data_IF_374590512287
#
_entry.id   IF_374590512287
#
_cell.length_a   1.000
_cell.length_b   1.000
_cell.length_c   1.000
_cell.angle_alpha   90.00
_cell.angle_beta   90.00
_cell.angle_gamma   90.00
#
_symmetry.space_group_name_H-M   'P 1'
#
loop_
_entity.id
_entity.type
_entity.pdbx_description
1 polymer ?
#
# COMPACT_ATOMS: atom_id res chain seq x y z
N UNK A 1 29.87 -23.84 -8.68
CA UNK A 1 28.87 -24.60 -9.02
C UNK A 1 29.24 -26.01 -9.00
N UNK A 2 28.76 -27.27 -8.00
CA UNK A 2 29.25 -28.82 -8.17
C UNK A 2 27.83 -29.14 -9.04
N UNK A 3 28.57 -30.30 -9.16
CA UNK A 3 27.26 -31.10 -10.15
C UNK A 3 26.44 -32.20 -9.74
N UNK A 4 25.83 -31.68 -8.20
CA UNK A 4 25.12 -32.07 -7.49
C UNK A 4 23.62 -31.11 -7.30
N UNK A 5 24.50 -29.75 -7.58
CA UNK A 5 22.91 -29.20 -7.75
C UNK A 5 22.35 -28.27 -8.83
N UNK A 6 22.78 -29.72 -10.09
CA UNK A 6 22.73 -29.36 -11.43
C UNK A 6 20.57 -30.03 -12.40
N UNK A 7 20.32 -30.76 -10.79
CA UNK A 7 19.25 -31.06 -11.03
C UNK A 7 17.94 -30.42 -10.93
N UNK A 8 18.31 -29.10 -10.24
CA UNK A 8 17.38 -28.18 -10.06
C UNK A 8 16.96 -27.23 -11.29
N UNK A 9 18.13 -27.16 -11.96
CA UNK A 9 17.98 -26.60 -13.09
C UNK A 9 17.51 -27.17 -14.06
N UNK A 10 17.48 -28.52 -14.54
CA UNK A 10 16.89 -29.39 -15.01
C UNK A 10 15.35 -29.77 -15.36
N UNK A 11 14.79 -28.62 -14.31
CA UNK A 11 13.00 -28.22 -14.47
C UNK A 11 13.28 -27.14 -13.35
N UNK A 12 12.71 -26.07 -14.09
CA UNK A 12 12.73 -24.48 -13.65
C UNK A 12 11.44 -24.72 -13.25
N UNK A 13 10.27 -25.08 -13.68
CA UNK A 13 9.16 -24.82 -13.19
C UNK A 13 9.33 -25.94 -11.27
N UNK A 14 9.73 -27.03 -11.74
CA UNK A 14 10.08 -27.61 -10.00
C UNK A 14 10.46 -26.18 -9.40
N UNK A 15 11.29 -25.79 -9.94
CA UNK A 15 12.42 -25.07 -9.14
C UNK A 15 11.40 -23.56 -8.70
N UNK A 16 10.78 -22.69 -9.86
CA UNK A 16 10.10 -21.86 -9.45
C UNK A 16 8.46 -22.04 -8.41
N UNK A 17 8.05 -23.42 -8.91
CA UNK A 17 6.31 -24.04 -8.08
C UNK A 17 6.63 -24.24 -6.98
N UNK A 18 7.37 -25.11 -6.77
CA UNK A 18 7.49 -25.76 -5.28
C UNK A 18 9.33 -25.69 -4.56
N UNK A 19 10.14 -25.74 -5.04
CA UNK A 19 11.78 -25.15 -4.44
C UNK A 19 11.93 -24.22 -3.89
N UNK A 20 11.86 -23.02 -5.02
CA UNK A 20 12.16 -21.57 -3.90
C UNK A 20 10.59 -21.04 -3.29
N UNK A 21 9.49 -21.12 -3.22
CA UNK A 21 8.26 -21.06 -2.25
C UNK A 21 8.91 -21.86 -1.06
N UNK A 22 9.31 -23.85 -1.30
CA UNK A 22 9.44 -23.82 0.01
C UNK A 22 10.35 -23.28 0.71
N UNK A 23 11.99 -23.08 0.24
CA UNK A 23 12.76 -22.45 0.99
C UNK A 23 12.55 -21.08 1.47
N UNK A 24 11.69 -20.16 1.24
CA UNK A 24 11.55 -19.00 1.11
C UNK A 24 10.18 -19.05 2.67
N UNK A 25 10.00 -20.20 2.65
CA UNK A 25 8.83 -20.66 3.90
C UNK A 25 9.68 -21.16 4.81
N UNK A 26 10.27 -21.97 4.56
CA UNK A 26 11.33 -22.83 5.64
C UNK A 26 12.38 -21.52 6.05
N UNK A 27 12.80 -20.77 5.68
CA UNK A 27 13.49 -19.38 5.97
C UNK A 27 12.44 -18.25 6.96
N UNK A 28 11.15 -17.94 6.44
CA UNK A 28 10.30 -17.73 7.36
C UNK A 28 9.74 -18.45 8.78
N UNK A 29 9.79 -19.87 8.77
CA UNK A 29 9.60 -20.55 10.01
C UNK A 29 10.91 -20.87 10.66
N UNK A 30 11.65 -20.71 10.08
CA UNK A 30 12.89 -21.43 11.18
C UNK A 30 13.31 -19.69 11.45
N UNK A 31 12.99 -18.31 11.25
CA UNK A 31 13.21 -17.37 12.02
C UNK A 31 11.98 -17.31 13.21
N UNK A 32 10.81 -18.04 12.98
CA UNK A 32 9.67 -17.82 14.22
C UNK A 32 10.00 -19.10 14.70
N UNK A 33 10.47 -19.91 14.87
CA UNK A 33 10.77 -21.03 15.89
C UNK A 33 12.00 -20.35 16.48
N UNK A 34 12.69 -19.64 16.46
CA UNK A 34 14.10 -18.83 17.08
C UNK A 34 13.20 -17.84 17.94
N UNK A 35 11.75 -17.22 17.60
CA UNK A 35 11.26 -16.47 18.86
C UNK A 35 10.21 -17.87 19.62
N UNK A 36 9.58 -18.57 19.32
CA UNK A 36 8.97 -19.52 19.64
C UNK A 36 9.31 -20.94 19.05
N UNK A 37 10.25 -21.70 19.89
CA UNK A 37 10.65 -22.98 19.47
C UNK A 37 9.39 -24.54 19.99
N UNK A 38 8.71 -24.50 20.81
CA UNK A 38 7.63 -25.28 20.79
C UNK A 38 6.54 -25.45 20.21
N UNK A 39 6.33 -24.20 19.60
CA UNK A 39 4.83 -23.75 18.82
C UNK A 39 4.62 -24.60 17.62
N UNK A 40 5.68 -25.51 17.18
CA UNK A 40 6.10 -25.59 15.49
C UNK A 40 6.19 -27.41 15.62
N UNK A 41 5.97 -28.29 17.16
CA UNK A 41 6.14 -29.63 17.42
C UNK A 41 5.45 -30.42 17.02
N UNK A 42 3.85 -29.22 16.42
CA UNK A 42 2.51 -30.21 16.34
C UNK A 42 2.22 -29.82 15.06
N UNK A 43 2.29 -30.82 14.09
CA UNK A 43 1.83 -30.87 12.69
C UNK A 43 0.76 -29.98 12.08
N UNK A 44 0.01 -29.85 13.08
CA UNK A 44 -1.56 -28.99 13.19
C UNK A 44 -1.28 -27.95 12.91
N UNK A 45 -0.46 -27.23 14.06
CA UNK A 45 -0.01 -26.03 13.99
C UNK A 45 0.87 -25.58 13.38
N UNK A 46 2.01 -25.95 12.75
CA UNK A 46 3.07 -26.11 11.86
C UNK A 46 2.37 -26.04 9.92
N UNK A 47 1.18 -26.43 10.07
CA UNK A 47 0.30 -26.50 9.14
C UNK A 47 0.00 -25.36 8.92
N UNK A 48 -1.38 -24.61 9.97
CA UNK A 48 -1.90 -23.97 10.08
C UNK A 48 -0.92 -22.79 10.36
N UNK A 49 0.66 -22.14 10.61
CA UNK A 49 1.44 -21.38 10.56
C UNK A 49 1.58 -21.05 8.87
N UNK A 50 1.88 -22.35 8.73
CA UNK A 50 2.21 -22.31 6.59
C UNK A 50 1.08 -21.61 5.94
N UNK A 51 -0.40 -22.02 6.48
CA UNK A 51 -0.99 -21.32 5.57
C UNK A 51 -1.31 -19.84 5.90
N UNK A 52 -1.02 -19.42 7.03
CA UNK A 52 -1.01 -18.22 7.65
C UNK A 52 0.21 -16.88 7.20
N UNK A 53 1.09 -17.66 6.79
CA UNK A 53 1.96 -17.35 6.44
C UNK A 53 1.77 -16.76 4.91
N UNK A 54 1.77 -17.69 4.38
CA UNK A 54 1.05 -17.82 2.57
C UNK A 54 0.47 -16.66 2.28
N UNK A 55 -0.48 -16.30 3.12
CA UNK A 55 -1.38 -15.28 2.93
C UNK A 55 -0.86 -13.51 3.10
N UNK A 56 -0.18 -13.86 4.58
CA UNK A 56 0.49 -12.79 5.40
C UNK A 56 1.85 -11.91 4.77
N UNK A 57 2.72 -12.60 4.43
CA UNK A 57 3.96 -12.37 3.91
C UNK A 57 4.76 -12.84 2.93
N UNK A 58 4.87 -11.94 1.77
CA UNK A 58 5.62 -11.83 0.93
C UNK A 58 6.99 -12.05 1.11
N UNK A 59 7.40 -12.77 0.68
CA UNK A 59 9.41 -13.23 0.46
C UNK A 59 9.24 -12.86 -1.01
N UNK A 60 10.09 -12.43 -1.23
CA UNK A 60 11.25 -12.00 -2.48
C UNK A 60 11.75 -10.93 -2.84
N UNK A 61 12.79 -11.17 -3.64
CA UNK A 61 13.95 -9.67 -3.82
C UNK A 61 13.29 -8.64 -4.16
N UNK A 62 14.37 -7.49 -3.47
CA UNK A 62 13.71 -6.15 -3.15
C UNK A 62 13.43 -5.50 -4.72
N UNK A 63 14.77 -6.43 -5.81
CA UNK A 63 13.97 -6.05 -7.57
C UNK A 63 13.04 -6.80 -8.03
N UNK A 64 12.76 -7.41 -7.32
CA UNK A 64 11.26 -8.41 -7.85
C UNK A 64 9.98 -7.30 -7.82
N UNK A 65 9.41 -7.83 -9.16
CA UNK A 65 8.48 -6.71 -9.24
C UNK A 65 6.89 -7.03 -8.28
N UNK A 66 7.39 -8.26 -7.76
CA UNK A 66 6.13 -8.71 -6.94
C UNK A 66 6.19 -7.53 -5.49
N UNK A 67 7.67 -7.83 -5.08
CA UNK A 67 8.06 -6.59 -3.88
C UNK A 67 6.89 -5.55 -4.06
N UNK A 68 7.46 -4.73 -5.53
CA UNK A 68 7.07 -3.88 -5.55
C UNK A 68 5.56 -3.69 -5.88
N UNK A 69 4.62 -4.54 -6.36
CA UNK A 69 3.23 -5.28 -5.98
C UNK A 69 2.84 -5.12 -4.98
N UNK A 70 3.51 -6.31 -4.10
CA UNK A 70 3.37 -6.73 -2.66
C UNK A 70 3.33 -4.80 -1.57
N UNK A 71 4.41 -4.37 -2.04
CA UNK A 71 4.23 -2.57 -1.26
C UNK A 71 3.13 -1.81 -1.74
N UNK A 72 2.53 -1.86 -2.79
CA UNK A 72 1.57 -0.99 -3.73
C UNK A 72 0.10 -1.97 -2.80
N UNK A 73 -0.03 -3.18 -2.96
CA UNK A 73 -1.01 -3.74 -2.18
C UNK A 73 -1.09 -3.54 -0.79
N UNK A 74 -0.45 -2.39 -0.01
CA UNK A 74 -0.30 -2.37 1.27
C UNK A 74 -0.21 -4.13 2.08
N UNK A 75 0.56 -5.07 1.57
CA UNK A 75 0.74 -6.10 2.46
C UNK A 75 1.25 -5.91 3.57
N UNK A 76 1.24 -6.84 4.40
CA UNK A 76 1.47 -6.92 6.26
C UNK A 76 2.68 -7.14 6.52
N UNK A 77 3.43 -7.67 5.51
CA UNK A 77 5.09 -8.02 6.11
C UNK A 77 5.37 -8.68 4.76
N UNK A 78 6.66 -8.18 4.47
CA UNK A 78 7.73 -8.26 3.27
C UNK A 78 9.18 -8.37 3.86
N UNK A 79 9.38 -9.79 3.43
CA UNK A 79 10.82 -10.33 4.00
C UNK A 79 11.75 -10.40 2.47
N UNK A 80 13.33 -10.02 2.84
CA UNK A 80 14.08 -9.89 1.94
C UNK A 80 15.30 -10.65 1.99
N UNK A 81 15.96 -11.38 1.90
CA UNK A 81 17.59 -11.65 1.89
C UNK A 81 18.69 -11.06 0.57
N UNK A 82 19.03 -10.22 1.70
CA UNK A 82 20.39 -9.00 0.52
C UNK A 82 21.83 -9.87 1.30
N UNK A 83 21.93 -10.24 -0.11
CA UNK A 83 23.51 -10.39 0.25
C UNK A 83 24.36 -9.27 0.04
N UNK A 84 25.56 -8.81 1.05
CA UNK A 84 26.24 -7.66 1.10
C UNK A 84 27.51 -8.11 0.98
N UNK A 85 27.59 -7.95 -0.17
CA UNK A 85 29.70 -7.88 -0.70
C UNK A 85 30.78 -6.57 -0.39
N UNK A 86 30.82 -6.51 1.53
CA UNK A 86 31.64 -5.90 1.56
C UNK A 86 33.13 -6.32 1.54
N UNK A 87 34.42 -5.45 0.79
CA UNK A 87 36.02 -5.90 1.30
C UNK A 87 36.12 -7.67 1.33
N UNK A 88 35.86 -8.45 1.11
CA UNK A 88 36.30 -9.68 1.05
C UNK A 88 35.08 -10.80 2.19
N UNK A 89 34.50 -10.25 2.74
CA UNK A 89 33.48 -10.99 3.36
C UNK A 89 32.19 -10.79 3.18
N UNK A 90 31.90 -12.05 2.42
CA UNK A 90 30.14 -12.09 2.11
C UNK A 90 28.84 -12.36 3.10
N UNK A 91 28.69 -11.43 3.59
CA UNK A 91 27.49 -11.83 4.78
C UNK A 91 26.14 -11.65 3.58
N UNK A 92 25.23 -11.91 4.76
CA UNK A 92 23.89 -12.10 4.08
C UNK A 92 22.93 -11.55 5.68
N UNK A 93 22.19 -10.41 4.70
CA UNK A 93 21.39 -9.57 6.00
C UNK A 93 19.82 -10.15 5.74
N UNK A 94 19.33 -10.56 6.77
CA UNK A 94 17.49 -10.75 6.43
C UNK A 94 16.86 -9.53 6.72
N UNK A 95 16.00 -8.75 6.03
CA UNK A 95 15.38 -7.25 6.31
C UNK A 95 13.91 -8.20 5.86
N UNK A 96 12.93 -7.38 7.02
CA UNK A 96 11.81 -7.63 7.65
C UNK A 96 11.15 -6.48 7.51
N UNK A 97 10.20 -5.90 6.85
CA UNK A 97 9.11 -4.46 6.95
C UNK A 97 7.87 -5.31 7.43
N UNK A 98 7.19 -4.87 8.62
CA UNK A 98 6.27 -4.72 9.06
C UNK A 98 5.18 -3.73 8.76
N UNK A 99 4.30 -3.21 8.41
CA UNK A 99 3.24 -2.54 7.84
C UNK A 99 2.81 -2.42 9.71
N UNK A 100 2.91 -0.67 10.22
CA UNK A 100 2.29 -0.30 11.22
C UNK A 100 1.83 1.01 10.73
N UNK A 101 1.26 2.08 12.05
CA UNK A 101 0.12 2.72 12.23
C UNK A 101 1.43 4.07 12.81
N UNK A 102 2.08 4.53 12.38
CA UNK A 102 3.03 5.61 12.40
C UNK A 102 2.48 6.82 13.10
N UNK A 103 2.09 7.47 14.33
CA UNK A 103 2.26 8.12 14.89
C UNK A 103 2.69 9.50 14.76
N UNK A 104 2.36 10.36 13.82
CA UNK A 104 2.85 11.52 12.97
C UNK A 104 2.55 12.91 14.14
N UNK A 105 3.50 13.96 14.27
CA UNK A 105 3.56 14.71 15.55
C UNK A 105 3.66 15.97 14.58
N UNK A 106 2.92 16.60 13.84
CA UNK A 106 2.79 17.98 13.13
C UNK A 106 3.10 19.03 13.72
N UNK A 107 4.27 19.58 13.38
CA UNK A 107 5.03 21.11 14.43
C UNK A 107 4.11 21.92 13.36
N UNK A 108 4.38 23.04 13.87
CA UNK A 108 4.21 24.60 12.99
C UNK A 108 5.42 24.96 13.64
N UNK A 109 6.16 25.76 12.69
CA UNK A 109 7.42 26.35 12.87
C UNK A 109 7.06 27.99 12.65
N UNK A 110 7.84 28.70 12.91
CA UNK A 110 7.51 30.11 13.18
C UNK A 110 8.27 31.15 11.87
N UNK A 111 7.75 31.14 10.59
CA UNK A 111 8.80 31.42 9.34
C UNK A 111 9.72 32.19 9.47
N UNK A 112 9.58 33.54 10.71
CA UNK A 112 10.63 33.91 10.73
C UNK A 112 11.72 33.38 11.45
N UNK A 113 11.69 32.19 12.10
CA UNK A 113 12.81 31.64 12.71
C UNK A 113 13.42 30.67 11.64
N UNK A 114 12.77 30.60 10.73
CA UNK A 114 13.41 29.95 9.34
C UNK A 114 14.14 30.21 9.31
N UNK A 115 13.37 31.57 8.30
CA UNK A 115 14.12 32.80 7.46
C UNK A 115 15.92 33.35 8.60
N UNK A 116 16.10 33.31 9.42
CA UNK A 116 16.98 33.84 10.68
C UNK A 116 18.12 32.58 10.46
N UNK A 117 17.37 31.15 10.41
CA UNK A 117 18.71 30.41 10.10
C UNK A 117 18.79 29.93 9.27
N UNK A 118 18.49 30.27 8.11
CA UNK A 118 18.13 30.20 6.52
C UNK A 118 19.72 31.26 6.65
N UNK A 119 19.86 32.74 6.89
CA UNK A 119 20.17 33.91 6.65
C UNK A 119 21.82 33.57 7.61
N UNK A 120 21.70 32.89 8.88
CA UNK A 120 22.69 32.62 9.35
C UNK A 120 23.47 31.53 9.05
N UNK A 121 23.01 30.79 8.03
CA UNK A 121 23.60 29.09 7.66
C UNK A 121 24.35 29.86 6.52
N UNK A 122 23.65 31.20 5.25
CA UNK A 122 24.49 32.07 4.41
C UNK A 122 25.52 32.72 5.09
N UNK A 123 25.40 33.44 6.35
CA UNK A 123 26.51 34.41 6.77
C UNK A 123 27.63 33.46 6.99
N UNK A 124 26.96 32.31 7.64
CA UNK A 124 28.19 30.87 8.25
C UNK A 124 29.51 30.97 6.95
N UNK A 125 28.71 29.99 6.12
CA UNK A 125 29.25 29.96 4.72
C UNK A 125 29.66 30.69 4.14
N UNK A 126 29.02 31.84 3.14
CA UNK A 126 29.33 32.43 1.66
C UNK A 126 30.26 33.27 2.80
N UNK A 127 29.66 33.79 4.04
CA UNK A 127 30.39 35.69 4.19
C UNK A 127 31.29 34.97 5.13
N UNK A 128 30.88 34.16 6.02
CA UNK A 128 32.66 34.04 7.34
C UNK A 128 33.53 32.53 6.18
N UNK A 129 33.00 32.24 5.26
CA UNK A 129 33.61 31.02 4.61
C UNK A 129 33.69 30.36 5.76
N UNK A 130 33.27 29.40 6.57
CA UNK A 130 33.60 28.21 7.46
C UNK A 130 33.47 27.15 6.32
N UNK A 131 34.73 26.42 7.11
CA UNK A 131 34.99 25.18 6.32
C UNK A 131 34.75 23.93 6.83
N UNK A 132 33.78 24.09 8.30
CA UNK A 132 34.28 22.88 9.34
C UNK A 132 33.21 22.17 8.81
N UNK A 133 33.19 21.15 8.43
CA UNK A 133 32.15 19.95 8.41
C UNK A 133 31.72 19.33 9.33
N UNK A 134 32.05 19.45 10.37
CA UNK A 134 31.45 19.35 11.46
C UNK A 134 30.72 20.38 12.10
N UNK A 135 29.66 20.59 11.74
CA UNK A 135 28.73 22.10 11.37
C UNK A 135 28.27 22.22 12.69
N UNK A 136 28.52 23.24 13.14
CA UNK A 136 27.86 23.10 14.62
C UNK A 136 26.45 23.08 14.92
N UNK A 137 26.63 21.30 15.74
CA UNK A 137 25.43 20.60 15.66
C UNK A 137 24.78 20.94 15.12
N UNK A 138 24.05 20.61 14.38
CA UNK A 138 23.22 19.29 13.57
C UNK A 138 21.91 19.37 14.56
N UNK A 139 22.68 18.65 15.44
CA UNK A 139 21.37 18.46 16.79
C UNK A 139 21.36 18.61 18.09
N UNK A 140 22.39 20.25 17.94
CA UNK A 140 21.94 20.94 19.20
C UNK A 140 20.85 21.90 19.28
N UNK A 141 20.06 22.31 18.63
CA UNK A 141 18.62 22.70 18.64
C UNK A 141 17.60 21.69 17.96
N UNK A 142 16.90 20.78 18.93
CA UNK A 142 16.24 19.54 18.69
C UNK A 142 15.13 20.54 18.88
N UNK A 143 14.46 21.39 19.42
CA UNK A 143 13.68 22.22 19.75
C UNK A 143 13.19 23.24 18.61
N UNK A 144 14.03 24.17 17.55
CA UNK A 144 14.08 24.84 16.15
C UNK A 144 14.32 23.33 15.33
N UNK A 145 14.31 22.17 15.32
CA UNK A 145 14.54 21.43 14.15
C UNK A 145 15.34 21.51 13.24
N UNK A 146 16.24 22.37 13.72
CA UNK A 146 17.63 22.71 12.55
C UNK A 146 17.93 21.47 11.62
N UNK A 147 18.66 20.29 12.12
CA UNK A 147 18.09 19.76 10.50
C UNK A 147 17.39 19.89 9.49
N UNK A 148 16.34 19.54 10.05
CA UNK A 148 14.99 19.59 9.13
C UNK A 148 14.71 20.97 8.25
N UNK A 149 14.86 21.39 8.93
CA UNK A 149 14.80 23.53 8.39
C UNK A 149 16.58 23.29 7.53
N UNK A 150 17.56 22.88 7.84
CA UNK A 150 18.84 23.36 7.06
C UNK A 150 18.63 22.66 5.28
N UNK A 151 17.82 21.30 5.95
CA UNK A 151 17.74 20.00 4.83
C UNK A 151 16.38 20.45 3.99
N UNK A 152 15.83 21.57 3.89
CA UNK A 152 15.02 22.16 3.30
C UNK A 152 15.22 23.38 2.36
N UNK A 153 16.50 23.72 2.88
CA UNK A 153 17.65 25.14 1.67
C UNK A 153 17.30 24.20 0.70
N UNK A 154 17.54 24.89 -0.80
CA UNK A 154 17.90 24.69 -1.73
C UNK A 154 19.44 24.19 -1.51
N UNK A 155 20.25 23.63 -2.38
CA UNK A 155 21.68 23.81 -2.68
C UNK A 155 22.27 24.95 -3.25
N UNK A 156 23.28 25.52 -2.68
CA UNK A 156 24.42 24.64 -1.99
C UNK A 156 24.38 24.29 -0.64
N UNK A 157 23.35 25.22 -0.23
CA UNK A 157 23.23 25.40 1.92
C UNK A 157 22.51 23.85 2.20
N UNK A 158 21.70 23.27 1.77
CA UNK A 158 20.57 22.18 1.93
C UNK A 158 21.11 20.84 1.40
N UNK A 159 20.77 19.51 1.84
CA UNK A 159 20.90 18.35 1.31
C UNK A 159 19.96 17.91 0.69
N UNK A 160 19.84 17.24 -0.62
CA UNK A 160 19.30 16.36 -1.31
C UNK A 160 18.13 15.51 -0.51
N UNK A 161 16.68 16.05 -0.51
CA UNK A 161 15.94 15.28 0.59
C UNK A 161 14.94 14.65 -1.02
N UNK A 162 14.82 13.62 -1.01
CA UNK A 162 13.01 12.77 -1.29
C UNK A 162 12.73 12.78 -0.46
N UNK A 163 11.39 14.21 -1.20
CA UNK A 163 9.92 14.11 -0.63
C UNK A 163 8.97 13.03 -1.40
N UNK A 164 8.20 12.36 -1.00
CA UNK A 164 7.41 11.94 -1.48
C UNK A 164 5.97 12.55 -1.20
N UNK A 165 5.24 13.02 -2.18
CA UNK A 165 3.92 13.45 -1.90
C UNK A 165 3.50 12.90 -0.95
N UNK A 166 2.35 13.33 -0.02
CA UNK A 166 1.52 12.36 0.82
C UNK A 166 0.13 11.69 0.20
N UNK A 167 -0.26 12.88 -1.09
CA UNK A 167 -1.09 12.15 -1.98
C UNK A 167 -0.75 10.92 -2.09
N UNK A 168 0.38 10.64 -2.89
CA UNK A 168 1.07 9.25 -3.50
C UNK A 168 1.06 8.10 -2.33
N UNK A 169 1.30 8.01 -1.17
CA UNK A 169 1.23 7.26 -0.01
C UNK A 169 -0.48 7.07 0.40
N UNK A 170 -0.94 7.80 0.11
CA UNK A 170 -2.23 7.95 1.08
C UNK A 170 -3.59 7.80 -0.18
N UNK A 171 -3.08 7.80 -1.50
CA UNK A 171 -4.22 8.08 -2.86
C UNK A 171 -5.37 7.01 -2.94
N UNK A 172 -4.87 5.67 -2.00
CA UNK A 172 -5.78 4.37 -2.27
C UNK A 172 -6.60 4.32 -0.51
N UNK A 173 -6.15 5.05 0.22
CA UNK A 173 -6.50 4.54 1.78
C UNK A 173 -7.20 5.27 2.08
N UNK A 174 -7.75 6.40 1.92
CA UNK A 174 -8.65 7.57 2.35
C UNK A 174 -9.46 7.85 1.73
N UNK A 175 -10.97 7.88 2.83
CA UNK A 175 -12.22 7.96 1.89
C UNK A 175 -12.24 9.49 1.38
N UNK A 176 -11.85 10.57 1.94
CA UNK A 176 -11.82 11.77 1.24
C UNK A 176 -10.91 11.88 0.20
N UNK A 177 -10.16 11.46 -0.24
CA UNK A 177 -9.21 11.52 -1.32
C UNK A 177 -9.86 10.63 -2.60
N UNK A 178 -10.42 9.41 -2.17
CA UNK A 178 -11.29 8.69 -2.82
C UNK A 178 -12.53 9.91 -3.24
N UNK A 179 -13.17 10.51 -2.64
CA UNK A 179 -14.24 11.22 -3.37
C UNK A 179 -13.93 12.39 -4.58
N UNK A 180 -12.62 12.71 -4.68
CA UNK A 180 -12.11 13.79 -5.27
C UNK A 180 -11.29 13.13 -6.66
N UNK A 181 -10.80 11.78 -6.09
CA UNK A 181 -9.83 10.53 -7.60
C UNK A 181 -11.62 9.65 -7.48
N UNK A 182 -12.45 9.75 -8.52
CA UNK A 182 -13.26 8.52 -9.26
C UNK A 182 -12.17 6.92 -9.66
N UNK A 183 -12.04 6.19 -8.18
CA UNK A 183 -11.36 5.78 -8.42
C UNK A 183 -10.29 4.50 -9.53
N UNK A 184 -9.96 3.43 -9.30
CA UNK A 184 -8.91 2.71 -10.62
C UNK A 184 -10.05 2.25 -11.70
N UNK A 185 -10.19 2.26 -12.46
CA UNK A 185 -11.21 1.93 -13.75
C UNK A 185 -10.73 0.06 -13.25
N UNK A 186 -11.56 -0.22 -12.90
CA UNK A 186 -11.25 -1.70 -12.39
C UNK A 186 -11.82 -2.60 -13.87
N UNK A 187 -11.47 -3.28 -14.44
CA UNK A 187 -11.93 -3.99 -15.36
C UNK A 187 -13.74 -4.33 -15.39
N UNK A 188 -13.83 -4.79 -13.81
CA UNK A 188 -15.29 -5.24 -13.60
C UNK A 188 -16.05 -4.17 -13.47
N UNK A 189 -15.49 -3.23 -13.52
CA UNK A 189 -16.79 -1.59 -13.58
C UNK A 189 -16.75 -1.57 -15.36
N UNK A 190 -15.92 -1.60 -15.95
CA UNK A 190 -15.73 -1.54 -17.35
C UNK A 190 -17.19 -2.68 -18.07
N UNK A 191 -16.69 -4.17 -17.52
CA UNK A 191 -17.55 -4.82 -18.10
C UNK A 191 -19.07 -4.71 -17.69
N UNK A 192 -19.31 -4.44 -16.61
CA UNK A 192 -20.78 -3.91 -15.93
C UNK A 192 -21.63 -3.24 -16.37
N UNK A 193 -20.59 -1.89 -16.84
CA UNK A 193 -20.99 -0.40 -17.83
C UNK A 193 -21.07 -1.19 -18.95
N UNK A 194 -20.21 -1.65 -19.71
CA UNK A 194 -21.18 -2.36 -20.75
C UNK A 194 -22.01 -3.01 -20.77
N UNK A 195 -22.16 -3.97 -19.60
CA UNK A 195 -23.22 -5.24 -19.69
C UNK A 195 -24.77 -4.25 -19.60
N UNK A 196 -24.73 -3.14 -18.44
CA UNK A 196 -25.97 -2.34 -18.32
C UNK A 196 -26.34 -1.75 -19.55
N UNK A 197 -25.52 -0.90 -20.51
CA UNK A 197 -25.43 -0.10 -21.48
C UNK A 197 -26.01 -1.11 -23.10
N UNK A 198 -25.73 -2.31 -22.52
CA UNK A 198 -25.98 -3.21 -23.62
C UNK A 198 -27.12 -3.88 -23.35
N UNK A 199 -27.64 -3.94 -22.03
CA UNK A 199 -28.91 -4.40 -21.61
C UNK A 199 -29.92 -2.98 -21.67
N UNK A 200 -29.39 -2.19 -22.04
CA UNK A 200 -30.31 -1.00 -21.85
C UNK A 200 -30.48 -0.91 -23.69
N UNK A 201 -29.45 -0.93 -24.25
CA UNK A 201 -29.56 -1.21 -26.29
C UNK A 201 -30.67 -1.88 -26.47
N UNK A 202 -30.54 -3.42 -25.97
CA UNK A 202 -31.55 -4.59 -26.58
C UNK A 202 -33.00 -4.06 -26.40
N UNK A 203 -32.94 -3.95 -24.71
CA UNK A 203 -34.70 -3.02 -24.55
C UNK A 203 -35.11 -2.07 -25.12
N UNK A 204 -34.42 -0.90 -25.75
CA UNK A 204 -35.08 -0.33 -27.05
C UNK A 204 -35.04 -0.96 -28.48
N UNK A 205 -34.47 -2.03 -28.59
CA UNK A 205 -34.41 -2.74 -29.74
C UNK A 205 -35.51 -3.56 -30.17
N UNK A 206 -36.30 -4.03 -28.90
CA UNK A 206 -37.65 -5.01 -28.85
C UNK A 206 -38.95 -4.10 -29.67
N UNK A 207 -39.42 -5.24 -30.35
CA UNK A 207 -40.61 -4.85 -31.39
C UNK A 207 -41.89 -4.19 -30.36
N UNK A 208 -42.11 -2.92 -30.01
CA UNK A 208 -43.32 -2.51 -29.67
C UNK A 208 -44.82 -3.85 -30.01
N UNK A 209 -45.70 -4.06 -29.30
CA UNK A 209 -46.34 -5.33 -28.59
C UNK A 209 -47.92 -4.18 -29.72
N UNK A 210 -47.97 -4.85 -31.40
CA UNK A 210 -48.68 -4.86 -32.32
C UNK A 210 -50.09 -5.08 -31.57
N UNK A 211 -50.83 -4.40 -31.24
CA UNK A 211 -52.70 -4.42 -30.50
C UNK A 211 -53.30 -5.34 -31.64
N UNK A 212 -53.50 -6.23 -31.78
CA UNK A 212 -54.92 -6.48 -32.62
C UNK A 212 -55.83 -7.73 -31.31
N UNK A 213 -56.75 -7.23 -31.24
CA UNK A 213 -58.17 -8.07 -30.62
C UNK A 213 -58.58 -9.19 -30.41
N UNK A 214 -59.37 -8.83 -29.55
CA UNK A 214 -60.53 -9.55 -29.09
C UNK A 214 -60.80 -11.29 -29.38
N UNK A 215 -61.55 -11.63 -27.99
CA UNK A 215 -62.58 -12.81 -27.76
C UNK A 215 -61.67 -13.49 -26.61
N UNK A 216 -62.09 -13.34 -25.22
CA UNK A 216 -63.41 -13.72 -24.99
C UNK A 216 -63.36 -14.30 -23.28
N UNK A 217 -64.38 -14.31 -22.33
CA UNK A 217 -63.89 -13.68 -21.10
C UNK A 217 -63.78 -14.80 -20.05
N UNK A 218 -63.87 -14.44 -18.65
CA UNK A 218 -64.22 -15.05 -17.41
C UNK A 218 -63.07 -14.54 -16.28
N UNK A 219 -63.10 -14.76 -14.96
CA UNK A 219 -63.87 -14.42 -14.46
C UNK A 219 -63.41 -13.58 -12.89
N UNK A 220 -64.08 -12.27 -12.53
CA UNK A 220 -63.86 -12.26 -11.21
C UNK A 220 -62.40 -11.48 -10.06
N UNK A 221 -62.34 -11.15 -9.24
CA UNK A 221 -63.29 -10.15 -8.18
C UNK A 221 -62.16 -9.55 -7.55
N UNK A 222 -62.52 -8.30 -6.87
CA UNK A 222 -62.10 -7.67 -5.93
C UNK A 222 -60.73 -6.66 -6.18
N UNK A 223 -59.87 -5.69 -6.03
CA UNK A 223 -60.90 -4.54 -5.16
C UNK A 223 -59.84 -4.03 -4.03
N UNK A 224 -59.72 -2.88 -4.70
CA UNK A 224 -59.01 -1.74 -2.82
C UNK A 224 -57.85 -1.77 -2.69
N UNK A 225 -57.32 -0.84 -2.51
CA UNK A 225 -56.52 -0.05 -1.24
C UNK A 225 -55.27 0.79 -1.80
N UNK A 226 -55.76 1.36 -2.34
CA UNK A 226 -54.34 3.30 -1.81
C UNK A 226 -54.99 3.79 -0.58
N UNK A 227 -54.80 4.33 -0.15
CA UNK A 227 -53.48 5.49 0.19
C UNK A 227 -52.59 5.44 1.33
N UNK A 228 -51.86 6.54 1.54
CA UNK A 228 -50.63 7.51 0.64
C UNK A 228 -49.77 8.23 1.63
N UNK A 229 -49.01 9.27 1.04
CA UNK A 229 -48.08 10.50 1.51
C UNK A 229 -47.57 9.67 3.21
N UNK A 230 -45.93 10.49 3.14
CA UNK A 230 -45.34 11.29 3.35
C UNK A 230 -44.11 11.75 3.22
N UNK A 231 -43.17 12.51 2.47
CA UNK A 231 -41.62 12.66 2.77
C UNK A 231 -41.53 13.82 4.05
N UNK A 232 -40.22 12.66 4.47
CA UNK A 232 -39.42 13.70 5.72
C UNK A 232 -38.01 13.39 4.84
N UNK A 233 -37.31 14.85 4.77
CA UNK A 233 -35.78 14.93 4.77
C UNK A 233 -35.08 14.60 5.22
N UNK A 234 -33.73 14.52 5.53
CA UNK A 234 -32.67 13.79 6.62
C UNK A 234 -32.26 15.06 7.62
N UNK A 235 -32.47 14.54 8.28
CA UNK A 235 -32.25 15.19 9.96
C UNK A 235 -30.49 15.17 10.23
N UNK A 236 -30.03 16.12 10.37
CA UNK A 236 -28.34 16.47 10.92
C UNK A 236 -28.13 16.40 12.25
N UNK A 237 -27.08 15.39 12.19
CA UNK A 237 -26.58 14.68 13.54
C UNK A 237 -25.57 16.05 14.52
N UNK A 238 -25.85 16.67 15.05
CA UNK A 238 -24.88 17.23 16.44
C UNK A 238 -24.18 16.05 17.57
N UNK A 239 -22.88 15.60 17.00
CA UNK A 239 -22.09 15.19 18.38
C UNK A 239 -22.05 16.10 19.18
N UNK A 240 -22.38 15.81 20.50
CA UNK A 240 -21.53 16.43 21.76
C UNK A 240 -20.61 15.79 22.10
#
# INVERSE_FOLDING_TARGET
MTAQDEWVFADMDLLHKVVAPAIRMSLKLHQAQFTCPDEFEDPVVLYEAIQSFEKKVVICHEGDPAWRGAVLSNREELLTLRHVVDEGAAEYKVIMLHRSFLSFKVIKVNRECVRGLWAGQQQELVFLRNRNPERGSIQNSTQVLRNLIGSSCDQPLGYPMYVSPLTTSYLGSHGQLQSVWAGPVTLDGIRSWFRTKWLRWVRHAGPGPRGGGRGGPGVREGGCGAPGASGQGPRRCRLT
#
